data_IF_298111160822
#
_entry.id   IF_298111160822
#
_cell.length_a   1.000
_cell.length_b   1.000
_cell.length_c   1.000
_cell.angle_alpha   90.00
_cell.angle_beta   90.00
_cell.angle_gamma   90.00
#
_symmetry.space_group_name_H-M   'P 1'
#
loop_
_entity.id
_entity.type
_entity.pdbx_description
1 polymer ?
#
# COMPACT_ATOMS: atom_id res chain seq x y z
N UNK A 1 21.56 -0.67 -9.81
CA UNK A 1 21.84 -0.56 -11.19
C UNK A 1 23.36 -1.39 -10.86
N UNK A 2 24.11 -1.79 -12.15
CA UNK A 2 25.19 -2.75 -11.93
C UNK A 2 24.57 -4.02 -11.39
N UNK A 3 24.50 -5.41 -11.71
CA UNK A 3 24.65 -5.89 -13.16
C UNK A 3 25.42 -6.84 -12.49
N UNK A 4 25.18 -7.86 -13.17
CA UNK A 4 25.47 -9.77 -12.25
C UNK A 4 25.05 -11.11 -12.92
N UNK A 5 25.12 -11.39 -14.43
CA UNK A 5 25.00 -11.73 -15.45
C UNK A 5 24.24 -13.34 -15.38
N UNK A 6 24.63 -14.27 -13.97
CA UNK A 6 23.99 -15.09 -13.87
C UNK A 6 22.74 -15.75 -12.89
N UNK A 7 21.47 -14.66 -12.61
CA UNK A 7 20.69 -14.37 -12.23
C UNK A 7 19.30 -14.00 -12.32
N UNK A 8 19.09 -13.35 -14.12
CA UNK A 8 18.46 -12.62 -14.53
C UNK A 8 16.43 -13.37 -14.80
N UNK A 9 16.88 -14.44 -14.59
CA UNK A 9 15.50 -15.64 -14.60
C UNK A 9 14.87 -15.52 -12.97
N UNK A 10 15.87 -15.71 -12.31
CA UNK A 10 15.14 -15.45 -10.78
C UNK A 10 14.99 -14.20 -10.60
N UNK A 11 15.54 -13.29 -10.88
CA UNK A 11 15.19 -11.90 -10.66
C UNK A 11 13.90 -11.94 -11.09
N UNK A 12 13.69 -11.74 -12.30
CA UNK A 12 12.45 -11.73 -12.94
C UNK A 12 11.34 -12.69 -12.52
N UNK A 13 11.62 -13.83 -11.78
CA UNK A 13 10.70 -14.78 -11.61
C UNK A 13 9.94 -14.20 -9.83
N UNK A 14 10.97 -13.87 -8.86
CA UNK A 14 10.63 -13.33 -7.68
C UNK A 14 10.61 -11.75 -7.96
N UNK A 15 10.68 -11.06 -8.90
CA UNK A 15 10.22 -9.74 -9.23
C UNK A 15 8.25 -10.11 -9.33
N UNK A 16 7.88 -11.25 -10.47
CA UNK A 16 6.74 -11.89 -10.57
C UNK A 16 6.15 -11.74 -9.32
N UNK A 17 6.15 -12.84 -8.52
CA UNK A 17 6.02 -13.04 -7.20
C UNK A 17 5.86 -12.05 -6.57
N UNK A 18 6.34 -11.02 -6.48
CA UNK A 18 6.46 -10.12 -5.49
C UNK A 18 5.54 -9.09 -6.08
N UNK A 19 5.48 -9.13 -7.31
CA UNK A 19 3.75 -8.13 -8.18
C UNK A 19 2.81 -8.71 -7.67
N UNK A 20 2.82 -9.95 -7.99
CA UNK A 20 1.44 -10.90 -7.56
C UNK A 20 0.76 -10.46 -6.13
N UNK A 21 2.03 -10.77 -5.02
CA UNK A 21 1.85 -10.28 -3.46
C UNK A 21 1.12 -8.96 -3.76
N UNK A 22 1.88 -7.91 -4.36
CA UNK A 22 1.25 -6.80 -3.79
C UNK A 22 0.08 -6.64 -4.83
N UNK A 23 -0.69 -7.29 -5.95
CA UNK A 23 -1.82 -7.07 -6.65
C UNK A 23 -2.55 -8.16 -5.38
N UNK A 24 -1.99 -9.31 -4.70
CA UNK A 24 -3.22 -9.52 -3.81
C UNK A 24 -3.50 -8.79 -2.68
N UNK A 25 -2.61 -7.95 -1.97
CA UNK A 25 -2.07 -7.48 -0.97
C UNK A 25 -3.71 -6.17 -1.54
N UNK A 26 -3.54 -5.29 -2.43
CA UNK A 26 -4.27 -4.45 -3.03
C UNK A 26 -5.28 -4.68 -3.08
N UNK A 27 -5.87 -6.17 -3.63
CA UNK A 27 -6.99 -6.34 -3.65
C UNK A 27 -7.87 -6.78 -1.95
N UNK A 28 -6.79 -7.19 -1.09
CA UNK A 28 -7.30 -7.71 -0.14
C UNK A 28 -7.92 -6.33 0.40
N UNK A 29 -6.96 -4.91 0.29
CA UNK A 29 -7.10 -3.60 1.19
C UNK A 29 -8.64 -3.23 0.38
N UNK A 30 -8.84 -3.27 -0.71
CA UNK A 30 -9.86 -2.79 -1.70
C UNK A 30 -11.01 -3.50 -1.30
N UNK A 31 -11.34 -4.57 -0.47
CA UNK A 31 -12.03 -6.03 -0.02
C UNK A 31 -12.46 -4.87 1.36
N UNK A 32 -11.62 -5.03 2.26
CA UNK A 32 -11.45 -4.44 3.37
C UNK A 32 -12.78 -2.60 3.31
N UNK A 33 -12.27 -2.09 2.46
CA UNK A 33 -12.52 -0.70 2.35
C UNK A 33 -13.70 -0.45 2.00
N UNK A 34 -14.39 -1.62 1.18
CA UNK A 34 -16.06 -1.94 0.83
C UNK A 34 -16.90 -2.79 1.58
N UNK A 35 -16.03 -3.36 2.54
CA UNK A 35 -16.68 -3.91 3.88
C UNK A 35 -16.99 -2.93 4.90
N UNK A 36 -15.86 -1.44 5.25
CA UNK A 36 -15.87 -0.55 5.57
C UNK A 36 -17.06 0.10 4.74
N UNK A 37 -17.46 0.15 3.89
CA UNK A 37 -18.61 1.18 3.25
C UNK A 37 -19.84 0.35 3.86
N UNK A 38 -20.37 -0.78 3.90
CA UNK A 38 -21.25 -1.43 3.80
C UNK A 38 -21.67 -1.83 5.42
N UNK A 39 -20.84 -0.60 6.41
CA UNK A 39 -21.15 -0.27 7.68
C UNK A 39 -21.19 1.02 7.97
N UNK A 40 -21.20 1.90 7.07
CA UNK A 40 -21.37 3.23 7.32
C UNK A 40 -20.26 4.45 7.48
N UNK A 41 -19.25 3.52 7.75
CA UNK A 41 -17.57 4.21 7.83
C UNK A 41 -17.70 5.22 6.82
N UNK A 42 -17.65 4.29 5.55
CA UNK A 42 -17.11 4.86 4.19
C UNK A 42 -18.42 5.27 3.23
N UNK A 43 -18.19 6.49 2.88
CA UNK A 43 -19.49 6.49 1.38
C UNK A 43 -19.51 5.69 0.04
N UNK A 44 -20.70 5.24 -0.21
CA UNK A 44 -20.66 4.22 -0.96
C UNK A 44 -20.20 4.39 -2.34
N UNK A 45 -19.77 5.77 -2.47
CA UNK A 45 -19.56 6.05 -4.23
C UNK A 45 -18.05 6.51 -4.25
N UNK A 46 -17.25 6.46 -3.12
CA UNK A 46 -15.85 6.36 -3.10
C UNK A 46 -14.90 5.04 -4.18
N UNK A 47 -14.51 5.95 -4.72
CA UNK A 47 -12.95 5.11 -5.32
C UNK A 47 -11.76 3.85 -4.79
N UNK A 48 -12.67 3.03 -4.35
CA UNK A 48 -12.29 2.01 -3.42
C UNK A 48 -10.66 1.44 -4.46
N UNK A 49 -10.96 1.58 -5.48
CA UNK A 49 -9.84 1.33 -6.22
C UNK A 49 -8.88 1.77 -6.32
N UNK A 50 -8.91 3.12 -6.38
CA UNK A 50 -7.23 4.31 -5.89
C UNK A 50 -7.45 4.47 -4.81
N UNK A 51 -8.67 4.36 -3.78
CA UNK A 51 -7.90 4.18 -2.25
C UNK A 51 -7.21 3.15 -1.98
N UNK A 52 -6.94 2.39 -2.12
CA UNK A 52 -6.55 0.49 -2.09
C UNK A 52 -4.93 0.66 -2.71
N UNK A 53 -4.58 1.50 -3.98
CA UNK A 53 -3.73 1.48 -4.46
C UNK A 53 -2.57 2.92 -3.78
N UNK A 54 -3.46 3.63 -3.29
CA UNK A 54 -2.96 5.03 -2.74
C UNK A 54 -2.17 4.48 -1.44
N UNK A 55 -3.46 3.48 -0.46
CA UNK A 55 -2.75 2.69 0.89
C UNK A 55 -1.72 2.04 0.07
N UNK A 56 -1.10 1.34 -0.24
CA UNK A 56 -0.60 0.14 -1.04
C UNK A 56 0.75 1.07 -1.29
N UNK A 57 0.49 2.01 -2.14
CA UNK A 57 1.87 2.94 -2.17
C UNK A 57 2.81 3.59 -1.32
N UNK A 58 1.92 3.62 -0.36
CA UNK A 58 2.35 4.46 1.18
C UNK A 58 3.32 3.32 1.75
N UNK A 59 2.81 2.09 1.84
CA UNK A 59 3.30 1.04 2.44
C UNK A 59 4.56 0.46 2.00
N UNK A 60 4.52 1.04 0.46
CA UNK A 60 5.83 0.53 -0.75
C UNK A 60 6.46 1.58 -0.27
N UNK A 61 6.48 2.57 -0.41
CA UNK A 61 7.14 3.70 0.06
C UNK A 61 7.64 3.89 2.37
N UNK A 62 7.02 3.42 2.84
CA UNK A 62 7.69 3.24 4.21
C UNK A 62 8.79 1.47 3.67
N UNK A 63 8.80 0.46 3.43
CA UNK A 63 9.73 -0.76 2.79
C UNK A 63 10.86 0.12 2.56
N UNK A 64 10.58 0.63 1.14
CA UNK A 64 11.48 1.59 0.57
C UNK A 64 12.43 2.04 1.12
N UNK A 65 12.10 3.38 2.24
CA UNK A 65 12.65 3.89 3.59
C UNK A 65 13.53 2.94 4.25
N UNK A 66 13.05 1.97 4.70
CA UNK A 66 13.45 1.54 5.87
C UNK A 66 14.71 0.42 5.01
N UNK A 67 14.77 0.12 3.58
CA UNK A 67 15.61 -0.37 2.99
C UNK A 67 16.50 0.31 3.00
N UNK A 68 16.36 1.70 2.27
CA UNK A 68 17.07 2.80 1.86
C UNK A 68 17.87 2.95 3.24
N UNK A 69 17.66 3.02 4.64
CA UNK A 69 17.86 3.33 5.67
C UNK A 69 18.80 2.31 6.17
N UNK A 70 18.97 1.39 5.84
CA UNK A 70 19.82 0.02 6.46
C UNK A 70 19.31 -0.07 7.29
N UNK A 71 18.07 -0.29 7.12
CA UNK A 71 17.13 -1.14 8.29
C UNK A 71 17.14 -0.64 9.38
N UNK A 72 17.45 0.90 9.65
CA UNK A 72 17.52 1.69 10.67
C UNK A 72 16.25 2.10 11.03
N UNK A 73 15.46 3.12 9.73
CA UNK A 73 14.17 3.69 10.38
C UNK A 73 12.87 2.91 10.14
N UNK A 74 12.48 2.70 11.77
CA UNK A 74 11.31 1.56 11.13
C UNK A 74 10.22 1.86 10.56
N UNK A 75 9.66 0.58 9.54
CA UNK A 75 8.43 1.20 8.84
C UNK A 75 7.15 1.50 9.50
N UNK A 76 7.13 1.81 10.98
CA UNK A 76 6.11 2.20 11.70
C UNK A 76 6.61 3.46 12.20
N UNK A 77 7.58 3.78 12.23
CA UNK A 77 7.78 5.34 12.96
C UNK A 77 6.72 6.37 12.48
N UNK A 78 6.53 6.95 13.54
CA UNK A 78 5.27 8.06 13.07
C UNK A 78 3.84 7.85 12.63
N UNK A 79 3.92 6.59 12.71
CA UNK A 79 2.18 6.05 12.38
C UNK A 79 1.58 6.57 12.99
N UNK A 80 1.30 7.06 14.70
CA UNK A 80 0.23 7.77 15.14
C UNK A 80 0.13 9.15 14.92
N UNK A 81 1.05 9.76 13.97
CA UNK A 81 0.55 11.05 13.43
C UNK A 81 0.27 10.62 12.57
N UNK A 82 0.74 9.69 11.07
CA UNK A 82 0.27 9.46 9.97
C UNK A 82 -0.82 9.27 9.56
N UNK A 83 -1.57 8.07 10.38
CA UNK A 83 -2.99 7.47 10.28
C UNK A 83 -3.63 8.43 10.20
N UNK A 84 -3.78 9.25 10.97
CA UNK A 84 -4.93 10.46 10.76
C UNK A 84 -5.02 10.99 9.63
N UNK A 85 -3.88 11.53 8.58
CA UNK A 85 -3.37 11.83 7.39
C UNK A 85 -3.89 11.50 6.16
N UNK A 86 -3.68 10.26 6.38
CA UNK A 86 -4.15 9.09 5.65
C UNK A 86 -6.12 8.85 5.63
N UNK A 87 -6.24 8.80 6.76
CA UNK A 87 -7.98 8.39 7.06
C UNK A 87 -8.61 9.58 6.89
N UNK A 88 -8.32 10.96 6.87
CA UNK A 88 -8.50 12.19 6.34
C UNK A 88 -8.48 11.79 4.46
N UNK A 89 -7.47 11.93 3.85
CA UNK A 89 -7.50 11.52 2.59
C UNK A 89 -8.39 10.50 2.02
N UNK A 90 -8.21 9.47 3.02
CA UNK A 90 -9.76 7.91 2.48
C UNK A 90 -10.87 9.26 2.95
N UNK A 91 -11.72 9.56 3.82
CA UNK A 91 -12.73 9.91 4.49
C UNK A 91 -13.17 11.10 4.40
N UNK A 92 -12.53 11.78 3.97
CA UNK A 92 -13.23 13.22 3.22
C UNK A 92 -13.59 13.33 1.96
N UNK A 93 -13.87 11.81 1.36
CA UNK A 93 -15.23 11.48 0.42
C UNK A 93 -16.70 11.67 1.09
N UNK A 94 -17.01 12.45 2.17
CA UNK A 94 -18.21 12.21 2.36
C UNK A 94 -19.04 12.67 1.63
N UNK A 95 -19.64 12.57 0.76
CA UNK A 95 -21.01 12.78 0.22
C UNK A 95 -21.63 13.76 1.09
N UNK A 96 -21.86 14.94 0.49
CA UNK A 96 -22.66 16.35 1.03
C UNK A 96 -24.25 15.57 0.70
#
# INVERSE_FOLDING_TARGET
MLIGDALVNEKERLQLRINQLLDKVEASIRQSLRVAATQDHLSPDADFGTLANLLLCYVIGRWQQYAKSGFVREPLADWAAQWPMLLVACLNQRSA
#
